data_IF_517460996868
#
_entry.id   IF_517460996868
#
_cell.length_a   1.000
_cell.length_b   1.000
_cell.length_c   1.000
_cell.angle_alpha   90.00
_cell.angle_beta   90.00
_cell.angle_gamma   90.00
#
_symmetry.space_group_name_H-M   'P 1'
#
loop_
_entity.id
_entity.type
_entity.pdbx_description
1 polymer ?
#
# COMPACT_ATOMS: atom_id res chain seq x y z
N UNK A 1 -27.76 10.44 -59.70
CA UNK A 1 -28.14 10.21 -57.93
C UNK A 1 -28.69 11.40 -57.11
N UNK A 2 -29.88 12.00 -57.26
CA UNK A 2 -30.50 12.95 -56.98
C UNK A 2 -30.86 12.95 -55.47
N UNK A 3 -30.45 13.67 -54.78
CA UNK A 3 -30.54 14.17 -53.18
C UNK A 3 -32.10 14.07 -53.01
N UNK A 4 -32.55 13.78 -51.78
CA UNK A 4 -34.11 13.93 -51.45
C UNK A 4 -34.35 15.38 -51.12
N UNK A 5 -35.33 16.32 -51.18
CA UNK A 5 -35.55 17.51 -51.05
C UNK A 5 -35.40 17.64 -49.11
N UNK A 6 -34.72 18.60 -48.96
CA UNK A 6 -34.54 19.09 -47.53
C UNK A 6 -35.83 19.57 -46.62
N UNK A 7 -36.45 19.37 -45.79
CA UNK A 7 -37.43 19.75 -45.01
C UNK A 7 -37.37 21.54 -44.84
N UNK A 8 -38.26 22.52 -44.77
CA UNK A 8 -38.00 23.81 -44.20
C UNK A 8 -38.21 24.19 -42.89
N UNK A 9 -36.60 24.43 -42.61
CA UNK A 9 -36.09 25.75 -41.56
C UNK A 9 -34.67 24.61 -41.19
N UNK A 10 -33.97 23.98 -42.07
CA UNK A 10 -32.76 23.52 -41.76
C UNK A 10 -31.57 24.72 -42.28
N UNK A 11 -30.97 25.55 -41.50
CA UNK A 11 -30.01 26.40 -42.01
C UNK A 11 -28.67 25.70 -42.55
N UNK A 12 -28.48 26.44 -43.24
CA UNK A 12 -27.17 26.19 -44.39
C UNK A 12 -26.09 25.08 -42.97
N UNK A 13 -25.55 24.78 -42.67
CA UNK A 13 -24.64 24.62 -42.11
C UNK A 13 -22.99 25.33 -42.55
N UNK A 14 -22.95 26.46 -43.85
CA UNK A 14 -22.11 26.85 -44.63
C UNK A 14 -22.22 28.22 -44.48
N UNK A 15 -23.31 28.53 -43.72
CA UNK A 15 -23.35 30.09 -44.17
C UNK A 15 -22.93 30.76 -42.50
N UNK A 16 -22.04 31.73 -42.62
CA UNK A 16 -20.92 32.34 -42.39
C UNK A 16 -21.95 33.07 -41.28
N UNK A 17 -22.69 33.67 -41.27
CA UNK A 17 -24.20 34.72 -40.56
C UNK A 17 -24.60 33.87 -39.40
N UNK A 18 -24.85 32.78 -39.79
CA UNK A 18 -25.39 32.21 -38.61
C UNK A 18 -24.92 32.10 -36.90
N UNK A 19 -25.74 32.84 -36.36
CA UNK A 19 -25.65 32.73 -35.06
C UNK A 19 -25.14 31.37 -33.99
N UNK A 20 -23.61 31.77 -33.68
CA UNK A 20 -23.39 30.35 -32.32
C UNK A 20 -24.21 29.92 -31.44
N UNK A 21 -25.20 29.29 -31.81
CA UNK A 21 -25.78 28.69 -30.61
C UNK A 21 -25.07 27.43 -29.47
N UNK A 22 -25.12 27.88 -28.40
CA UNK A 22 -23.65 26.96 -27.50
C UNK A 22 -24.56 25.58 -27.24
N UNK A 23 -25.47 25.44 -27.39
CA UNK A 23 -26.44 24.39 -27.04
C UNK A 23 -26.35 22.91 -27.96
N UNK A 24 -26.05 22.38 -28.17
CA UNK A 24 -25.49 21.44 -29.30
C UNK A 24 -25.23 20.41 -28.40
N UNK A 25 -25.61 19.65 -27.43
CA UNK A 25 -25.11 18.88 -26.48
C UNK A 25 -25.82 17.31 -26.18
N UNK A 26 -26.59 16.90 -27.73
CA UNK A 26 -28.06 15.86 -27.04
C UNK A 26 -28.12 15.40 -28.74
N UNK A 27 -26.93 14.80 -29.20
CA UNK A 27 -26.44 14.25 -30.74
C UNK A 27 -26.81 12.78 -29.91
N UNK A 28 -27.33 11.41 -29.88
CA UNK A 28 -27.26 10.37 -29.81
C UNK A 28 -26.42 9.78 -30.80
N UNK A 29 -25.27 10.08 -31.91
CA UNK A 29 -24.11 9.35 -32.72
C UNK A 29 -23.11 9.72 -32.37
N UNK A 30 -22.58 10.79 -30.95
CA UNK A 30 -21.16 10.54 -31.21
C UNK A 30 -20.31 10.52 -29.48
N UNK A 31 -20.29 9.60 -29.03
CA UNK A 31 -19.74 8.94 -28.05
C UNK A 31 -18.39 9.07 -28.36
N UNK A 32 -17.23 9.45 -27.80
CA UNK A 32 -16.17 9.49 -27.76
C UNK A 32 -15.62 7.76 -27.15
N UNK A 33 -14.34 7.12 -27.13
CA UNK A 33 -13.79 5.87 -27.22
C UNK A 33 -13.47 5.94 -26.14
N UNK A 34 -13.96 4.80 -25.48
CA UNK A 34 -13.28 3.86 -23.81
C UNK A 34 -11.52 4.09 -23.66
N UNK A 35 -11.31 4.60 -22.67
CA UNK A 35 -9.60 4.76 -22.30
C UNK A 35 -9.19 3.27 -22.04
N UNK A 36 -7.96 2.64 -22.41
CA UNK A 36 -7.55 1.36 -22.63
C UNK A 36 -7.51 0.71 -21.22
N UNK A 37 -7.75 -0.47 -21.08
CA UNK A 37 -8.05 -1.13 -19.96
C UNK A 37 -6.59 -1.11 -19.21
N UNK A 38 -6.90 -0.83 -17.63
CA UNK A 38 -5.31 -1.42 -17.13
C UNK A 38 -5.84 -3.12 -16.98
N UNK A 39 -4.92 -3.75 -17.25
CA UNK A 39 -4.55 -5.03 -17.00
C UNK A 39 -4.38 -6.02 -17.86
N UNK A 40 -3.63 -5.94 -18.49
CA UNK A 40 -2.87 -7.05 -19.48
C UNK A 40 -1.46 -7.03 -19.56
N UNK A 41 -0.62 -8.38 -19.48
CA UNK A 41 0.46 -8.31 -19.59
C UNK A 41 1.18 -8.25 -20.79
N UNK A 42 1.88 -7.49 -20.72
CA UNK A 42 2.81 -7.12 -22.16
C UNK A 42 3.72 -8.40 -22.34
N UNK A 43 3.63 -9.06 -23.45
CA UNK A 43 4.60 -9.99 -24.08
C UNK A 43 6.26 -9.14 -24.30
N UNK A 44 7.58 -9.75 -24.07
CA UNK A 44 8.27 -9.21 -23.86
C UNK A 44 8.68 -8.90 -25.29
N UNK A 45 9.15 -7.30 -25.58
CA UNK A 45 9.61 -6.99 -27.07
C UNK A 45 11.32 -7.45 -27.54
N UNK A 46 10.91 -8.58 -28.64
CA UNK A 46 12.13 -8.94 -29.03
C UNK A 46 12.92 -7.73 -29.69
N UNK A 47 14.01 -7.27 -28.68
CA UNK A 47 15.32 -6.56 -29.50
C UNK A 47 16.05 -7.08 -30.72
N UNK A 48 16.08 -6.49 -31.82
CA UNK A 48 17.46 -6.70 -32.57
C UNK A 48 19.07 -7.61 -32.34
N UNK A 49 19.43 -7.83 -33.02
CA UNK A 49 20.72 -8.55 -32.86
C UNK A 49 21.55 -7.29 -33.52
N UNK A 50 23.12 -7.35 -32.62
CA UNK A 50 24.40 -6.70 -33.14
C UNK A 50 25.08 -7.52 -34.17
N UNK A 51 26.00 -6.95 -35.09
CA UNK A 51 26.24 -7.85 -35.92
C UNK A 51 27.67 -8.25 -35.09
N UNK A 52 28.47 -8.80 -35.78
CA UNK A 52 29.21 -9.88 -35.49
C UNK A 52 31.29 -9.56 -35.59
N UNK A 53 31.89 -9.81 -34.70
CA UNK A 53 33.49 -9.75 -35.18
C UNK A 53 33.96 -11.48 -34.39
N UNK A 54 34.85 -11.45 -35.47
CA UNK A 54 35.07 -13.27 -35.75
C UNK A 54 36.66 -13.20 -35.67
N UNK A 55 37.53 -14.13 -35.34
CA UNK A 55 37.94 -14.92 -33.98
C UNK A 55 39.76 -14.55 -34.93
N UNK A 56 40.39 -14.78 -33.53
CA UNK A 56 40.94 -16.29 -34.26
C UNK A 56 41.36 -17.68 -33.28
N UNK A 57 41.63 -18.64 -33.61
CA UNK A 57 41.40 -19.52 -32.98
C UNK A 57 42.93 -20.74 -32.32
N UNK A 58 43.14 -21.33 -31.39
CA UNK A 58 44.28 -22.61 -31.71
C UNK A 58 43.35 -23.75 -30.11
N UNK A 59 44.45 -24.98 -30.30
CA UNK A 59 43.80 -26.05 -30.55
C UNK A 59 43.61 -26.90 -29.18
N UNK A 60 43.73 -28.51 -28.81
CA UNK A 60 42.49 -29.11 -27.74
C UNK A 60 43.74 -30.25 -26.77
N UNK A 61 43.68 -31.16 -26.63
CA UNK A 61 43.57 -31.33 -24.67
C UNK A 61 44.14 -32.89 -24.50
N UNK A 62 44.59 -33.26 -23.45
CA UNK A 62 43.38 -34.24 -22.70
C UNK A 62 42.81 -33.80 -20.93
N UNK A 63 42.13 -34.04 -20.19
CA UNK A 63 40.99 -35.40 -20.57
C UNK A 63 40.96 -36.66 -19.84
N UNK A 64 40.48 -36.86 -18.38
CA UNK A 64 40.03 -37.81 -17.53
C UNK A 64 38.39 -37.75 -16.76
N UNK A 65 37.85 -38.57 -16.11
CA UNK A 65 36.96 -39.15 -15.26
C UNK A 65 35.56 -38.48 -15.21
N UNK A 66 34.53 -38.90 -15.51
CA UNK A 66 33.65 -40.03 -14.99
C UNK A 66 33.14 -39.69 -13.92
N UNK A 67 32.00 -40.04 -13.44
CA UNK A 67 30.51 -40.32 -13.95
C UNK A 67 29.44 -39.65 -13.21
N UNK A 68 28.08 -40.26 -13.15
CA UNK A 68 27.10 -41.92 -13.91
C UNK A 68 26.41 -42.51 -13.08
N UNK A 69 24.95 -41.82 -13.84
CA UNK A 69 23.86 -42.23 -13.40
C UNK A 69 23.07 -43.38 -14.42
N UNK A 70 22.86 -44.21 -14.06
CA UNK A 70 21.23 -44.64 -12.95
C UNK A 70 20.66 -46.20 -12.64
N UNK A 71 19.94 -46.78 -12.80
CA UNK A 71 18.19 -46.92 -12.55
C UNK A 71 17.70 -47.71 -11.61
N UNK A 72 16.61 -47.82 -11.04
CA UNK A 72 15.80 -48.76 -10.03
C UNK A 72 15.20 -50.01 -10.52
N UNK A 73 15.52 -51.24 -10.13
CA UNK A 73 14.69 -52.36 -10.53
C UNK A 73 13.26 -52.92 -9.73
N UNK A 74 12.60 -53.88 -10.18
CA UNK A 74 11.73 -54.12 -10.23
C UNK A 74 11.05 -55.91 -9.49
N UNK A 75 9.81 -56.12 -9.14
CA UNK A 75 9.14 -57.03 -8.62
C UNK A 75 9.42 -58.88 -8.33
N UNK A 76 8.51 -58.92 -7.19
CA UNK A 76 8.49 -60.50 -6.84
C UNK A 76 9.25 -61.51 -6.30
N UNK A 77 8.41 -62.67 -6.12
CA UNK A 77 7.67 -63.42 -4.81
C UNK A 77 8.12 -64.31 -3.78
N UNK A 78 7.07 -64.92 -3.08
CA UNK A 78 7.40 -66.05 -2.06
C UNK A 78 7.79 -66.19 -1.20
N UNK A 79 7.06 -67.10 0.45
CA UNK A 79 6.15 -68.20 -0.06
C UNK A 79 6.52 -68.86 1.08
N UNK A 80 5.80 -70.17 1.57
CA UNK A 80 5.69 -71.59 2.93
C UNK A 80 5.79 -71.03 4.34
N UNK A 81 4.72 -72.30 5.07
CA UNK A 81 5.25 -72.74 5.73
C UNK A 81 4.19 -72.84 7.17
N UNK A 82 3.51 -73.20 7.65
CA UNK A 82 2.23 -73.47 9.64
C UNK A 82 2.55 -74.41 9.77
N UNK A 83 1.92 -75.08 11.31
CA UNK A 83 0.97 -74.56 12.65
C UNK A 83 1.40 -75.36 13.21
N UNK A 84 0.58 -75.37 14.72
CA UNK A 84 -0.53 -74.83 14.80
C UNK A 84 -1.13 -74.71 16.61
N UNK A 85 -2.60 -74.09 16.39
CA UNK A 85 -3.23 -74.04 18.22
C UNK A 85 -3.49 -72.99 19.02
N UNK A 86 -4.43 -72.41 19.56
CA UNK A 86 -6.13 -73.76 19.97
C UNK A 86 -6.96 -72.07 20.11
N UNK A 87 -8.07 -71.98 19.74
CA UNK A 87 -9.20 -71.46 20.59
C UNK A 87 -9.73 -70.00 20.19
N UNK A 88 -10.72 -70.18 19.88
CA UNK A 88 -11.65 -69.35 19.43
C UNK A 88 -13.17 -68.77 20.70
N UNK A 89 -14.10 -68.44 20.37
CA UNK A 89 -14.48 -67.46 19.19
C UNK A 89 -15.64 -66.18 19.64
N UNK A 90 -15.27 -64.87 18.90
CA UNK A 90 -16.66 -64.23 19.11
C UNK A 90 -16.70 -63.14 17.71
N UNK A 91 -17.61 -62.80 17.06
CA UNK A 91 -18.18 -61.90 16.82
C UNK A 91 -17.18 -60.59 15.43
N UNK A 92 -17.42 -61.03 14.49
CA UNK A 92 -16.87 -60.10 13.97
C UNK A 92 -18.39 -59.63 12.74
N UNK A 93 -17.99 -58.18 11.81
CA UNK A 93 -18.96 -57.57 10.89
C UNK A 93 -18.31 -57.74 9.33
N UNK A 94 -19.37 -58.05 8.42
CA UNK A 94 -18.93 -58.55 6.92
C UNK A 94 -17.95 -57.88 5.79
N UNK A 95 -16.85 -58.00 5.19
CA UNK A 95 -16.54 -56.73 4.26
C UNK A 95 -17.44 -56.31 2.98
N UNK A 96 -17.52 -55.44 2.70
CA UNK A 96 -18.39 -54.55 1.51
C UNK A 96 -17.68 -54.80 -0.05
N UNK A 97 -19.13 -55.29 -0.49
CA UNK A 97 -18.96 -55.29 -2.07
C UNK A 97 -18.81 -53.87 -2.75
N UNK A 98 -18.58 -53.70 -3.60
CA UNK A 98 -18.07 -52.05 -4.32
C UNK A 98 -19.38 -51.45 -5.16
N UNK A 99 -18.98 -50.27 -5.42
CA UNK A 99 -18.49 -49.46 -6.34
C UNK A 99 -20.77 -49.35 -7.23
N UNK A 100 -21.06 -47.97 -7.43
CA UNK A 100 -20.35 -46.76 -7.86
C UNK A 100 -21.21 -44.89 -7.49
N UNK A 101 -19.79 -44.13 -7.42
CA UNK A 101 -20.91 -43.01 -8.09
C UNK A 101 -21.96 -42.13 -7.18
N UNK A 102 -21.72 -41.90 -6.28
CA UNK A 102 -22.44 -40.10 -5.97
C UNK A 102 -22.01 -39.52 -5.43
N UNK A 103 -22.14 -37.76 -5.22
CA UNK A 103 -21.94 -36.82 -5.08
C UNK A 103 -22.22 -36.49 -3.16
N UNK A 104 -21.53 -35.68 -2.69
CA UNK A 104 -22.26 -35.17 -1.66
C UNK A 104 -23.17 -34.43 -1.39
N UNK A 105 -24.26 -34.30 -0.35
CA UNK A 105 -24.86 -33.71 0.01
C UNK A 105 -24.62 -32.19 0.28
N UNK A 106 -25.36 -31.30 0.27
CA UNK A 106 -24.80 -29.76 0.74
C UNK A 106 -25.80 -29.29 2.41
N UNK A 107 -24.29 -29.69 3.36
CA UNK A 107 -25.00 -28.94 4.72
C UNK A 107 -25.11 -29.74 5.54
N UNK A 108 -23.68 -29.66 5.86
CA UNK A 108 -22.83 -29.92 7.42
C UNK A 108 -21.70 -28.76 7.37
N UNK A 109 -22.09 -27.50 8.80
CA UNK A 109 -20.70 -26.70 9.05
C UNK A 109 -19.70 -27.67 9.58
N UNK A 110 -18.23 -27.78 9.10
CA UNK A 110 -17.51 -28.48 10.23
C UNK A 110 -16.94 -28.04 11.68
N UNK A 111 -16.90 -28.92 12.43
CA UNK A 111 -16.72 -28.82 13.74
C UNK A 111 -15.40 -28.39 14.45
N UNK A 112 -15.23 -27.42 15.00
CA UNK A 112 -13.60 -27.30 15.71
C UNK A 112 -12.35 -27.69 15.73
N UNK A 113 -11.21 -26.46 15.73
CA UNK A 113 -10.15 -27.17 15.74
C UNK A 113 -9.77 -26.09 16.90
N UNK A 114 -8.45 -25.96 17.97
CA UNK A 114 -8.99 -25.81 19.37
C UNK A 114 -7.70 -24.43 19.37
N UNK A 115 -8.08 -23.39 19.99
CA UNK A 115 -7.18 -22.67 21.06
C UNK A 115 -6.23 -21.49 20.43
N UNK A 116 -6.78 -20.86 19.78
CA UNK A 116 -6.23 -19.21 19.80
C UNK A 116 -6.67 -18.76 20.54
N UNK A 117 -5.73 -17.68 21.79
CA UNK A 117 -5.38 -16.97 22.91
C UNK A 117 -6.45 -15.94 22.41
N UNK A 118 -7.19 -15.47 22.95
CA UNK A 118 -8.12 -14.16 22.66
C UNK A 118 -7.75 -12.73 21.95
N UNK A 119 -8.24 -12.96 21.42
CA UNK A 119 -8.43 -10.93 20.74
C UNK A 119 -9.57 -10.91 21.01
N UNK A 120 -10.03 -9.82 21.70
CA UNK A 120 -11.55 -8.73 22.03
C UNK A 120 -11.96 -8.96 20.89
N UNK A 121 -13.02 -9.91 20.06
CA UNK A 121 -13.67 -10.04 19.41
C UNK A 121 -14.42 -9.10 18.80
N UNK A 122 -13.90 -8.36 17.59
CA UNK A 122 -14.77 -7.67 16.90
C UNK A 122 -15.73 -8.41 15.61
N UNK A 123 -16.71 -8.60 16.01
CA UNK A 123 -17.61 -9.21 15.21
C UNK A 123 -17.14 -8.93 14.01
N UNK A 124 -16.86 -10.39 12.72
CA UNK A 124 -16.18 -10.65 11.09
C UNK A 124 -17.62 -9.88 10.53
N UNK A 125 -17.88 -8.56 10.67
CA UNK A 125 -19.02 -7.56 9.62
C UNK A 125 -19.02 -7.84 8.48
N UNK A 126 -19.93 -9.09 7.37
CA UNK A 126 -20.29 -8.80 6.61
C UNK A 126 -20.29 -7.79 5.88
N UNK A 127 -19.31 -7.23 4.90
CA UNK A 127 -19.54 -6.04 3.90
C UNK A 127 -20.70 -5.86 3.17
N UNK A 128 -21.60 -5.70 3.65
CA UNK A 128 -22.55 -4.79 2.93
C UNK A 128 -22.11 -3.77 2.18
N UNK A 129 -21.84 -3.30 0.88
CA UNK A 129 -21.54 -2.01 0.53
C UNK A 129 -22.25 -1.05 1.19
N UNK A 130 -21.51 -0.01 2.07
CA UNK A 130 -21.66 1.19 2.32
C UNK A 130 -21.89 2.02 0.69
N UNK A 131 -22.68 2.78 1.02
CA UNK A 131 -23.45 3.72 -0.10
C UNK A 131 -22.07 4.54 -0.91
N UNK A 132 -22.51 5.16 -2.12
CA UNK A 132 -21.37 6.26 -2.62
C UNK A 132 -21.00 7.32 -1.70
N UNK A 133 -22.04 7.78 -0.43
CA UNK A 133 -21.15 8.56 0.57
C UNK A 133 -20.64 7.78 1.36
N UNK A 134 -21.10 6.82 2.20
CA UNK A 134 -20.07 5.96 3.48
C UNK A 134 -18.64 6.30 2.16
N UNK A 135 -18.35 5.54 1.58
CA UNK A 135 -16.97 5.75 0.83
C UNK A 135 -16.37 7.18 0.84
N UNK A 136 -17.25 8.38 0.19
CA UNK A 136 -16.89 9.18 0.38
C UNK A 136 -16.58 9.90 1.68
N UNK A 137 -17.14 9.08 2.63
CA UNK A 137 -17.24 9.53 4.30
C UNK A 137 -15.70 9.27 4.46
N UNK A 138 -15.36 7.82 4.17
CA UNK A 138 -14.10 7.06 4.44
C UNK A 138 -13.19 7.65 4.07
N UNK A 139 -13.27 8.34 2.63
CA UNK A 139 -12.13 9.01 2.07
C UNK A 139 -11.68 10.47 2.48
N UNK A 140 -12.69 10.98 3.25
CA UNK A 140 -12.46 12.53 3.74
C UNK A 140 -11.39 11.74 5.29
N UNK A 141 -12.29 10.83 6.00
CA UNK A 141 -11.75 10.49 7.31
C UNK A 141 -9.79 9.91 6.69
N UNK A 142 -9.81 9.27 5.92
CA UNK A 142 -8.93 9.28 5.81
C UNK A 142 -7.56 10.20 5.03
N UNK A 143 -8.07 10.66 3.88
CA UNK A 143 -7.39 11.63 3.09
C UNK A 143 -7.44 13.03 3.49
N UNK A 144 -8.50 13.18 4.28
CA UNK A 144 -8.57 14.35 4.76
C UNK A 144 -7.89 14.67 5.98
N UNK A 145 -7.58 13.07 6.76
CA UNK A 145 -6.59 12.66 8.00
C UNK A 145 -4.86 13.65 7.63
N UNK A 146 -4.61 12.75 6.54
CA UNK A 146 -3.20 13.09 5.57
C UNK A 146 -3.31 14.88 5.05
N UNK A 147 -4.48 15.51 4.79
CA UNK A 147 -4.01 16.55 4.36
C UNK A 147 -3.83 17.43 5.58
N UNK A 148 -4.78 17.52 6.30
CA UNK A 148 -4.43 18.11 7.94
C UNK A 148 -2.98 17.78 9.04
N UNK A 149 -2.75 16.80 8.62
CA UNK A 149 -1.34 16.12 9.15
C UNK A 149 -0.25 16.79 8.11
N UNK A 150 -0.50 17.05 7.38
CA UNK A 150 0.44 17.95 6.53
C UNK A 150 0.66 19.25 6.58
N UNK A 151 -0.61 19.84 6.02
CA UNK A 151 -0.98 21.68 6.51
C UNK A 151 -0.37 21.55 8.00
N UNK A 152 -0.82 20.91 8.72
CA UNK A 152 -0.32 20.95 10.74
C UNK A 152 0.97 20.95 10.81
N UNK A 153 1.89 20.70 10.38
CA UNK A 153 2.90 19.80 10.72
C UNK A 153 3.14 18.78 11.75
N UNK A 154 2.36 17.93 11.56
CA UNK A 154 1.75 16.55 12.01
C UNK A 154 0.62 16.75 12.85
N UNK A 155 0.27 17.84 13.64
CA UNK A 155 -0.43 18.13 14.95
C UNK A 155 -1.66 17.84 14.33
N UNK A 156 -2.55 18.38 13.49
CA UNK A 156 -4.31 18.51 13.51
C UNK A 156 -4.61 17.30 12.34
N UNK A 157 -4.12 15.77 12.16
CA UNK A 157 -4.61 14.96 11.34
C UNK A 157 -5.61 14.73 12.00
N UNK A 158 -5.85 14.87 13.25
CA UNK A 158 -7.09 14.05 13.82
C UNK A 158 -8.60 15.22 13.51
N UNK A 159 -8.21 15.98 13.11
CA UNK A 159 -9.64 16.66 12.47
C UNK A 159 -10.70 15.92 11.56
N UNK A 160 -10.20 15.78 10.39
CA UNK A 160 -10.98 15.10 9.67
C UNK A 160 -11.67 13.86 9.79
N UNK A 161 -10.64 12.85 10.26
CA UNK A 161 -11.36 11.70 11.13
C UNK A 161 -12.75 11.90 12.17
N UNK A 162 -12.11 12.81 13.27
CA UNK A 162 -13.06 13.00 14.03
C UNK A 162 -14.40 13.66 13.41
N UNK A 163 -14.46 14.47 12.45
CA UNK A 163 -15.32 15.10 11.99
C UNK A 163 -16.11 13.85 10.66
N UNK A 164 -15.57 13.14 10.07
CA UNK A 164 -16.15 12.38 9.70
C UNK A 164 -16.80 11.13 10.59
N UNK A 165 -16.19 10.73 11.75
CA UNK A 165 -17.38 10.23 12.88
C UNK A 165 -18.13 10.89 13.41
N UNK A 166 -18.07 11.99 13.45
CA UNK A 166 -19.52 12.98 14.19
C UNK A 166 -20.23 12.60 12.97
N UNK A 167 -19.63 13.25 11.96
CA UNK A 167 -20.75 13.71 11.06
C UNK A 167 -21.86 12.51 10.62
N UNK A 168 -21.32 10.78 10.36
CA UNK A 168 -21.56 10.06 9.84
C UNK A 168 -21.28 8.60 10.90
N UNK A 169 -20.77 8.92 11.68
CA UNK A 169 -20.43 7.54 12.56
C UNK A 169 -21.99 6.96 13.26
N UNK A 170 -22.60 7.91 13.20
CA UNK A 170 -23.91 6.82 14.30
C UNK A 170 -24.67 6.35 13.14
N UNK A 171 -24.83 6.61 11.41
CA UNK A 171 -25.77 6.76 10.74
C UNK A 171 -25.47 5.09 10.09
N UNK A 172 -23.68 5.07 9.65
CA UNK A 172 -23.41 4.16 9.03
C UNK A 172 -22.11 3.29 9.80
N UNK A 173 -22.41 1.96 10.23
CA UNK A 173 -21.56 1.63 11.34
C UNK A 173 -20.20 1.26 10.47
N UNK A 174 -20.42 1.31 8.98
CA UNK A 174 -19.03 0.85 8.26
C UNK A 174 -18.32 2.29 8.32
N UNK A 175 -18.52 2.86 8.03
CA UNK A 175 -17.63 4.72 8.26
C UNK A 175 -17.29 4.85 9.73
N UNK A 176 -18.04 4.65 10.94
CA UNK A 176 -17.52 4.41 11.96
C UNK A 176 -16.67 3.36 12.21
N UNK A 177 -16.47 2.46 11.77
CA UNK A 177 -15.02 1.60 11.98
C UNK A 177 -13.83 2.26 11.46
N UNK A 178 -14.22 2.90 10.03
CA UNK A 178 -12.89 3.37 9.32
C UNK A 178 -12.79 4.72 9.73
N UNK A 179 -13.43 5.46 10.24
CA UNK A 179 -13.00 6.44 11.13
C UNK A 179 -11.96 6.57 12.44
N UNK A 180 -12.84 4.92 12.89
CA UNK A 180 -11.87 5.18 14.05
C UNK A 180 -10.75 4.81 13.77
N UNK A 181 -10.59 4.51 13.03
CA UNK A 181 -9.51 3.68 12.88
C UNK A 181 -8.66 4.48 12.23
N UNK A 182 -8.66 5.43 11.54
CA UNK A 182 -8.12 6.57 11.01
C UNK A 182 -7.63 7.59 12.06
N UNK A 183 -8.68 7.66 12.72
CA UNK A 183 -8.63 9.05 14.07
C UNK A 183 -7.41 8.25 15.11
N UNK A 184 -7.25 7.45 15.83
CA UNK A 184 -6.48 6.82 16.86
C UNK A 184 -5.05 6.26 15.74
N UNK A 185 -4.99 6.57 14.64
CA UNK A 185 -3.70 6.39 13.66
C UNK A 185 -3.15 7.52 13.53
N UNK A 186 -4.18 8.86 13.65
CA UNK A 186 -3.61 10.72 13.54
C UNK A 186 -3.60 10.92 14.90
N UNK A 187 -3.87 10.73 15.79
CA UNK A 187 -3.59 11.04 17.17
C UNK A 187 -2.37 10.50 17.34
N UNK A 188 -1.92 9.06 17.03
CA UNK A 188 -0.80 8.65 17.45
C UNK A 188 0.51 9.43 16.95
N UNK A 189 0.11 9.62 15.81
CA UNK A 189 1.11 10.42 14.88
C UNK A 189 1.34 12.14 15.33
N UNK A 190 -0.11 12.25 15.93
CA UNK A 190 0.10 13.92 16.52
C UNK A 190 1.26 13.90 17.58
N UNK A 191 0.64 12.97 18.63
CA UNK A 191 1.52 12.74 19.38
C UNK A 191 3.36 12.69 19.28
N UNK A 192 3.69 11.42 18.48
CA UNK A 192 4.74 11.39 17.87
C UNK A 192 5.51 12.84 17.12
N UNK A 193 4.33 13.66 16.58
CA UNK A 193 5.26 14.87 15.83
C UNK A 193 5.11 15.76 17.12
N UNK A 194 4.37 15.96 17.94
CA UNK A 194 5.06 16.83 19.31
C UNK A 194 6.03 16.59 20.02
N UNK A 195 6.27 15.04 20.31
CA UNK A 195 7.26 14.91 20.70
C UNK A 195 8.49 15.11 20.10
N UNK A 196 8.76 15.43 18.49
CA UNK A 196 9.51 15.29 17.56
C UNK A 196 9.64 16.65 17.57
N UNK A 197 9.03 17.59 17.58
CA UNK A 197 9.42 19.15 17.83
C UNK A 197 9.74 19.75 19.06
N UNK A 198 9.55 18.82 20.26
CA UNK A 198 10.07 19.11 21.68
C UNK A 198 11.38 18.53 21.55
N UNK A 199 12.12 17.98 21.00
CA UNK A 199 12.96 16.89 20.82
C UNK A 199 14.18 18.00 19.76
N UNK A 200 13.88 18.55 18.66
CA UNK A 200 14.05 19.36 17.81
C UNK A 200 14.21 20.73 18.48
N UNK A 201 13.68 21.24 19.34
CA UNK A 201 13.85 21.76 19.71
C UNK A 201 15.19 22.27 21.16
N UNK A 202 15.30 21.28 21.94
CA UNK A 202 16.21 20.82 22.56
C UNK A 202 17.77 20.32 22.05
N UNK A 203 17.36 19.52 21.06
CA UNK A 203 18.54 19.71 20.27
C UNK A 203 19.20 20.76 19.40
N UNK A 204 18.26 21.60 18.86
CA UNK A 204 19.06 23.25 18.12
C UNK A 204 19.00 23.86 19.33
N UNK A 205 18.35 24.03 20.45
CA UNK A 205 19.02 24.80 21.37
C UNK A 205 20.20 24.84 22.28
N UNK A 206 20.70 23.15 22.24
CA UNK A 206 21.94 23.36 22.94
C UNK A 206 22.89 23.55 22.08
N UNK A 207 22.78 23.25 20.39
CA UNK A 207 23.93 23.49 19.21
C UNK A 207 24.11 25.47 19.09
N UNK A 208 22.83 25.94 19.11
CA UNK A 208 22.73 27.67 19.96
C UNK A 208 23.74 28.25 20.62
N UNK A 209 23.26 27.59 22.43
CA UNK A 209 23.75 27.80 23.18
C UNK A 209 25.43 27.47 23.16
N UNK A 210 25.97 26.52 22.64
CA UNK A 210 26.78 25.62 22.62
C UNK A 210 27.88 27.24 21.68
N UNK A 211 27.19 27.55 20.82
CA UNK A 211 27.46 28.74 20.00
C UNK A 211 27.63 29.83 20.48
N UNK A 212 26.40 30.26 21.82
CA UNK A 212 26.42 31.49 21.65
C UNK A 212 27.48 31.48 22.99
N UNK A 213 27.89 30.42 23.64
CA UNK A 213 28.65 30.45 24.67
C UNK A 213 30.10 30.61 23.94
N UNK A 214 31.02 30.12 23.18
CA UNK A 214 32.28 29.86 22.76
C UNK A 214 32.34 31.59 21.94
N UNK A 215 31.24 32.10 21.32
CA UNK A 215 31.58 33.56 20.51
C UNK A 215 31.38 34.07 21.80
N UNK A 216 30.74 34.10 22.74
CA UNK A 216 31.10 35.13 24.06
C UNK A 216 32.27 34.95 24.95
N UNK A 217 32.62 33.76 25.11
CA UNK A 217 33.94 33.44 25.74
C UNK A 217 34.92 33.91 24.27
N UNK A 218 35.07 33.45 23.37
CA UNK A 218 36.12 34.22 22.44
C UNK A 218 36.11 35.61 22.39
N UNK A 219 35.21 36.57 22.27
CA UNK A 219 35.02 37.94 22.06
C UNK A 219 35.90 38.44 23.16
N UNK A 220 35.42 37.81 24.71
CA UNK A 220 35.73 38.18 26.20
C UNK A 220 37.00 37.86 26.32
N UNK A 221 37.76 37.18 25.90
CA UNK A 221 39.06 36.96 25.89
C UNK A 221 40.00 37.99 24.81
N UNK A 222 39.06 38.04 23.71
CA UNK A 222 39.78 39.54 22.82
C UNK A 222 39.91 41.17 23.21
N UNK A 223 38.58 41.28 23.87
CA UNK A 223 38.45 42.18 25.03
C UNK A 223 39.14 42.53 25.92
N UNK A 224 39.37 41.62 26.56
CA UNK A 224 40.12 41.33 27.74
C UNK A 224 41.80 41.70 27.41
N UNK A 225 42.39 40.94 26.31
CA UNK A 225 43.54 41.59 25.77
C UNK A 225 44.04 43.21 25.39
N UNK A 226 43.07 43.40 24.73
CA UNK A 226 43.03 44.41 24.38
C UNK A 226 42.79 45.74 25.48
N UNK A 227 41.75 45.43 26.34
CA UNK A 227 41.50 46.53 27.10
C UNK A 227 43.14 46.28 28.62
N UNK A 228 43.71 45.28 28.18
CA UNK A 228 45.45 45.25 28.89
C UNK A 228 46.32 46.01 28.03
N UNK A 229 45.78 46.12 26.64
CA UNK A 229 46.83 46.67 25.73
C UNK A 229 47.06 48.38 26.06
N UNK A 230 45.77 48.42 26.91
CA UNK A 230 45.15 50.32 27.15
C UNK A 230 44.56 50.41 25.60
N UNK A 231 44.12 49.33 24.82
CA UNK A 231 43.22 49.44 23.88
C UNK A 231 41.35 49.88 23.50
N UNK A 232 40.72 50.43 23.57
CA UNK A 232 39.65 50.44 23.48
C UNK A 232 38.87 49.04 22.40
N UNK A 233 38.23 48.76 23.07
CA UNK A 233 37.15 47.24 22.45
C UNK A 233 35.92 47.45 22.54
N UNK A 234 35.41 48.04 21.16
CA UNK A 234 33.61 47.41 21.12
C UNK A 234 33.58 46.15 20.86
N UNK A 235 32.53 45.42 21.67
CA UNK A 235 31.90 44.41 21.71
C UNK A 235 31.30 44.13 20.38
N UNK A 236 31.11 43.34 19.30
CA UNK A 236 30.35 43.39 18.01
C UNK A 236 28.89 42.72 18.61
N UNK A 237 27.85 42.99 18.31
CA UNK A 237 26.52 42.53 18.71
C UNK A 237 26.14 42.64 20.18
N UNK A 238 26.70 44.15 20.36
CA UNK A 238 26.36 44.38 21.89
C UNK A 238 25.02 45.89 21.86
N UNK A 239 24.34 45.36 22.71
CA UNK A 239 22.84 46.71 22.99
C UNK A 239 23.25 47.48 24.34
N UNK A 240 23.34 48.69 24.55
CA UNK A 240 23.48 49.56 25.37
C UNK A 240 22.21 49.50 26.78
N UNK A 241 22.37 48.37 27.34
CA UNK A 241 21.16 48.67 28.47
C UNK A 241 21.09 49.19 29.49
N UNK A 242 22.60 49.51 30.05
CA UNK A 242 22.83 50.69 31.30
C UNK A 242 23.32 51.46 30.79
N UNK A 243 23.16 52.69 31.52
CA UNK A 243 24.04 53.81 31.12
C UNK A 243 24.64 54.52 32.33
#
# INVERSE_FOLDING_TARGET
MTEPPRPPGEGNPSDPTAPLNPYTGNDPGSAPPPPPAYGSPQPPTYGSPPPASGPPAYGPPPGSGAGGYPPPPPQGPGGYGPPPGSGAPYGGPPPGSGAPYGGPPPGQPPYGAPGGYGQPGYPPQGYGQGGGDDKTWILVAHFGGAAGAFLGGGCSGWIAPLVALLARGNQSPYVRAEAVKALNFQILWSIIAIVGWVLTCIVIGVFVGIAAWLIATIIGVIAGVKANNNEPYNYPMTVSLIK
#
